data_IF_042186490408
#
_entry.id   IF_042186490408
#
_cell.length_a   1.000
_cell.length_b   1.000
_cell.length_c   1.000
_cell.angle_alpha   90.00
_cell.angle_beta   90.00
_cell.angle_gamma   90.00
#
_symmetry.space_group_name_H-M   'P 1'
#
loop_
_entity.id
_entity.type
_entity.pdbx_description
1 polymer ?
#
# COMPACT_ATOMS: atom_id res chain seq x y z
N UNK A 1 16.39 10.51 11.48
CA UNK A 1 15.61 11.66 10.83
C UNK A 1 15.03 12.72 12.12
N UNK A 2 15.35 13.95 11.95
CA UNK A 2 14.92 15.09 12.77
C UNK A 2 13.76 16.04 11.69
N UNK A 3 13.03 16.03 10.57
CA UNK A 3 12.29 16.57 10.62
C UNK A 3 10.79 17.26 10.53
N UNK A 4 10.68 18.62 11.17
CA UNK A 4 9.29 18.60 11.96
C UNK A 4 8.26 18.00 11.14
N UNK A 5 7.83 18.37 9.58
CA UNK A 5 6.68 18.00 9.13
C UNK A 5 6.83 16.73 9.49
N UNK A 6 7.32 15.72 9.44
CA UNK A 6 7.27 14.26 9.09
C UNK A 6 7.09 13.91 10.50
N UNK A 7 7.88 14.28 11.52
CA UNK A 7 6.68 14.10 13.26
C UNK A 7 5.52 14.83 13.33
N UNK A 8 5.50 15.88 13.32
CA UNK A 8 3.61 15.92 12.81
C UNK A 8 2.83 15.39 12.13
N UNK A 9 2.87 14.75 10.99
CA UNK A 9 2.06 14.07 10.12
C UNK A 9 2.31 12.54 10.73
N UNK A 10 3.44 11.76 11.50
CA UNK A 10 3.56 10.57 12.44
C UNK A 10 2.05 10.64 13.50
N UNK A 11 1.91 12.11 13.96
CA UNK A 11 0.80 11.73 15.45
C UNK A 11 -0.53 12.66 14.81
N UNK A 12 -0.65 12.78 13.57
CA UNK A 12 -1.63 13.50 12.72
C UNK A 12 -2.33 12.09 12.01
N UNK A 13 -1.26 11.45 11.50
CA UNK A 13 -1.85 9.78 10.95
C UNK A 13 -2.19 9.08 12.30
N UNK A 14 -1.91 8.95 12.99
CA UNK A 14 -2.32 7.99 14.41
C UNK A 14 -3.45 8.45 14.48
N UNK A 15 -4.00 9.82 14.54
CA UNK A 15 -5.12 10.08 14.93
C UNK A 15 -6.14 10.02 13.50
N UNK A 16 -6.01 10.23 12.32
CA UNK A 16 -6.67 9.46 11.15
C UNK A 16 -7.11 8.23 11.13
N UNK A 17 -6.16 7.48 11.81
CA UNK A 17 -6.30 5.84 11.77
C UNK A 17 -7.46 5.44 12.76
N UNK A 18 -7.68 6.00 14.02
CA UNK A 18 -8.53 5.74 15.14
C UNK A 18 -9.81 6.15 14.22
N UNK A 19 -9.92 7.53 14.38
CA UNK A 19 -11.16 7.84 12.83
C UNK A 19 -11.36 7.00 11.86
N UNK A 20 -10.32 6.59 10.88
CA UNK A 20 -11.06 5.67 10.42
C UNK A 20 -11.33 4.18 10.57
N UNK A 21 -10.62 3.51 12.02
CA UNK A 21 -11.33 2.60 12.39
C UNK A 21 -12.73 2.80 12.63
N UNK A 22 -13.07 3.77 13.00
CA UNK A 22 -14.50 4.36 14.01
C UNK A 22 -15.31 4.06 12.48
N UNK A 23 -14.91 4.88 11.60
CA UNK A 23 -15.75 4.56 10.28
C UNK A 23 -15.75 3.63 9.12
N UNK A 24 -14.94 2.66 9.50
CA UNK A 24 -14.72 1.57 8.67
C UNK A 24 -14.94 0.30 9.49
N UNK A 25 -14.81 0.10 10.63
CA UNK A 25 -14.72 -1.32 11.68
C UNK A 25 -13.17 -1.71 11.19
N UNK A 26 -12.50 -1.36 10.52
CA UNK A 26 -11.14 -1.76 10.00
C UNK A 26 -10.19 -1.07 9.68
N UNK A 27 -8.76 -0.96 9.80
CA UNK A 27 -7.86 0.05 8.95
C UNK A 27 -7.27 -1.05 8.22
N UNK A 28 -6.84 -2.31 8.70
CA UNK A 28 -6.39 -3.44 7.77
C UNK A 28 -7.48 -3.54 6.64
N UNK A 29 -8.77 -3.86 6.60
CA UNK A 29 -9.61 -4.07 5.69
C UNK A 29 -9.70 -2.92 4.34
N UNK A 30 -9.69 -2.00 5.05
CA UNK A 30 -10.22 -0.68 4.23
C UNK A 30 -8.66 -0.37 3.66
N UNK A 31 -7.83 -0.43 3.88
CA UNK A 31 -6.48 -0.77 3.07
C UNK A 31 -6.52 -1.90 2.21
N UNK A 32 -7.23 -3.23 2.58
CA UNK A 32 -6.39 -4.04 1.58
C UNK A 32 -7.75 -4.17 0.37
N UNK A 33 -8.80 -3.03 0.53
CA UNK A 33 -9.85 -2.74 0.21
C UNK A 33 -9.55 -2.11 -1.36
N UNK A 34 -8.27 -1.40 -1.44
CA UNK A 34 -7.33 -1.10 -2.65
C UNK A 34 -6.32 -1.86 -2.96
N UNK A 35 -6.00 -3.34 -2.71
CA UNK A 35 -5.30 -4.60 -3.40
C UNK A 35 -5.51 -4.65 -4.38
N UNK A 36 -4.85 -4.35 -5.53
CA UNK A 36 -5.75 -5.25 -7.24
C UNK A 36 -5.69 -6.14 -7.58
N UNK A 37 -6.82 -6.38 -8.13
CA UNK A 37 -7.05 -7.82 -8.58
C UNK A 37 -6.53 -8.25 -10.14
N UNK A 38 -4.95 -8.04 -9.66
CA UNK A 38 -4.27 -8.05 -10.69
C UNK A 38 -3.13 -9.66 -10.24
N UNK A 39 -2.56 -10.06 -11.54
CA UNK A 39 -2.01 -10.98 -11.05
C UNK A 39 -0.45 -10.91 -10.47
N UNK A 40 0.10 -10.97 -8.61
CA UNK A 40 0.55 -10.50 -7.95
C UNK A 40 0.54 -9.27 -7.07
N UNK A 41 -0.71 -8.74 -7.85
CA UNK A 41 -1.31 -7.34 -7.42
C UNK A 41 -0.46 -6.60 -8.39
N UNK A 42 0.27 -6.51 -9.88
CA UNK A 42 0.96 -5.62 -10.28
C UNK A 42 0.41 -5.00 -11.08
N UNK A 43 -0.41 -4.00 -11.09
CA UNK A 43 -1.38 -3.03 -11.68
C UNK A 43 -0.90 -1.42 -12.26
N UNK A 44 0.32 -1.48 -12.14
CA UNK A 44 1.23 -0.02 -12.48
C UNK A 44 2.13 -0.55 -13.89
N UNK A 45 2.48 0.05 -14.83
CA UNK A 45 3.77 0.72 -15.95
C UNK A 45 4.65 0.87 -15.24
N UNK A 46 6.24 -0.16 -15.69
CA UNK A 46 7.15 0.54 -15.80
C UNK A 46 8.31 0.68 -17.32
N UNK A 47 8.85 1.55 -17.42
CA UNK A 47 10.41 2.11 -18.16
C UNK A 47 11.43 1.31 -17.69
N UNK A 48 11.18 0.80 -15.87
CA UNK A 48 12.66 0.14 -16.03
C UNK A 48 12.98 -1.09 -16.40
N UNK A 49 13.87 -1.45 -16.22
CA UNK A 49 14.74 -2.39 -16.93
C UNK A 49 14.08 -3.96 -15.67
N UNK A 50 14.31 -3.52 -14.62
CA UNK A 50 13.24 -4.42 -13.72
C UNK A 50 11.95 -5.19 -13.73
N UNK A 51 11.01 -3.85 -15.16
CA UNK A 51 9.79 -3.73 -15.11
C UNK A 51 9.08 -3.64 -13.27
N UNK A 52 9.73 -2.93 -12.85
CA UNK A 52 8.87 -2.75 -11.28
C UNK A 52 8.43 -1.00 -11.73
N UNK A 53 7.07 -0.99 -11.56
CA UNK A 53 6.79 0.39 -10.74
C UNK A 53 6.93 1.00 -9.94
N UNK A 54 6.60 2.57 -9.95
CA UNK A 54 7.05 3.39 -8.81
C UNK A 54 5.98 3.88 -7.97
N UNK A 55 4.50 3.77 -9.23
CA UNK A 55 3.42 4.22 -8.79
C UNK A 55 2.57 3.22 -9.81
N UNK A 56 1.21 3.33 -9.00
CA UNK A 56 -0.13 2.22 -9.87
C UNK A 56 -1.41 3.13 -9.40
N UNK A 57 -2.23 2.66 -10.33
CA UNK A 57 -3.75 3.67 -10.16
C UNK A 57 -4.41 2.77 -8.95
N UNK A 58 -3.59 1.54 -8.34
CA UNK A 58 -3.92 1.83 -6.91
C UNK A 58 -3.86 2.58 -5.71
N UNK A 59 -2.15 2.31 -6.00
CA UNK A 59 -1.40 3.53 -4.83
C UNK A 59 -2.29 4.69 -5.16
N UNK A 60 -2.60 4.98 -6.24
CA UNK A 60 -2.19 6.70 -6.33
C UNK A 60 -4.42 6.83 -5.87
N UNK A 61 -5.42 5.82 -6.19
CA UNK A 61 -6.25 5.53 -5.40
C UNK A 61 -6.31 5.80 -4.06
N UNK A 62 -6.01 4.79 -3.11
CA UNK A 62 -5.26 4.59 -2.04
C UNK A 62 -4.86 6.10 -1.11
N UNK A 63 -3.64 6.32 -2.15
CA UNK A 63 -3.18 8.16 -1.75
C UNK A 63 -4.43 9.25 -1.75
N UNK A 64 -5.61 9.05 -2.88
CA UNK A 64 -6.23 9.92 -2.77
C UNK A 64 -7.07 9.91 -1.67
N UNK A 65 -7.28 8.94 -1.25
CA UNK A 65 -8.49 8.40 -0.15
C UNK A 65 -7.94 8.96 0.98
N UNK A 66 -6.76 8.61 1.41
CA UNK A 66 -6.01 9.07 2.88
C UNK A 66 -5.68 10.64 3.06
N UNK A 67 -5.59 10.88 1.21
CA UNK A 67 -5.26 12.73 1.71
C UNK A 67 -7.02 13.20 1.85
N UNK A 68 -7.50 12.69 1.46
CA UNK A 68 -8.93 13.08 1.66
C UNK A 68 -9.61 13.20 2.93
N UNK A 69 -9.17 12.12 3.58
CA UNK A 69 -9.41 11.75 5.29
C UNK A 69 -8.29 12.80 5.70
N UNK A 70 -7.47 13.62 5.22
CA UNK A 70 -6.80 14.21 6.38
C UNK A 70 -5.47 14.17 6.61
N UNK A 71 -4.74 12.58 5.50
CA UNK A 71 -3.62 11.67 6.27
C UNK A 71 -2.61 13.04 5.40
N UNK A 72 -1.20 12.93 5.80
CA UNK A 72 0.11 13.43 5.69
C UNK A 72 0.75 12.36 5.08
N UNK A 73 1.76 13.34 4.17
CA UNK A 73 2.66 11.97 3.95
C UNK A 73 2.20 10.87 2.61
N UNK A 74 1.30 10.74 2.50
CA UNK A 74 0.78 10.06 1.51
C UNK A 74 1.08 9.98 0.39
N UNK A 75 1.83 10.00 -0.35
CA UNK A 75 1.94 10.80 -2.20
C UNK A 75 1.81 8.98 -2.62
N UNK A 76 1.43 9.00 -4.11
CA UNK A 76 1.20 8.12 -4.81
C UNK A 76 2.33 7.08 -4.72
N UNK A 77 3.69 7.41 -4.60
CA UNK A 77 4.93 6.54 -4.63
C UNK A 77 5.11 6.14 -3.33
N UNK A 78 4.74 7.00 -2.58
CA UNK A 78 5.03 6.31 -0.88
C UNK A 78 3.51 5.35 -0.71
N UNK A 79 2.56 5.35 -1.37
CA UNK A 79 1.60 4.00 -1.29
C UNK A 79 2.10 3.02 -1.81
N UNK A 80 2.14 3.59 -3.00
CA UNK A 80 2.95 2.05 -4.13
C UNK A 80 4.32 1.64 -3.01
N UNK A 81 5.28 1.90 -2.56
CA UNK A 81 5.97 1.36 -1.43
C UNK A 81 5.58 1.00 -0.48
N UNK A 82 4.66 1.27 0.66
CA UNK A 82 3.58 0.74 1.29
C UNK A 82 2.69 -0.05 1.22
N UNK A 83 2.30 -0.16 -0.18
CA UNK A 83 1.69 -1.42 -0.27
C UNK A 83 2.91 -2.68 -0.47
N UNK A 84 3.77 -2.42 -1.29
CA UNK A 84 4.74 -3.69 -1.43
C UNK A 84 5.08 -4.20 -0.09
N UNK A 85 5.26 -2.84 0.39
CA UNK A 85 5.82 -3.45 1.89
C UNK A 85 4.63 -4.34 2.94
N UNK A 86 3.83 -4.40 2.64
CA UNK A 86 2.55 -4.55 3.28
C UNK A 86 2.35 -6.12 2.41
N UNK A 87 2.78 -6.24 1.52
CA UNK A 87 2.20 -7.15 0.88
C UNK A 87 1.11 -7.07 0.17
N UNK A 88 0.20 -6.18 -0.45
CA UNK A 88 -0.72 -6.05 -1.06
C UNK A 88 -0.25 -6.06 -2.80
N UNK A 89 0.71 -5.77 -3.31
CA UNK A 89 1.60 -6.21 -4.43
C UNK A 89 3.14 -7.13 -3.73
N UNK A 90 3.01 -7.92 -4.38
CA UNK A 90 4.06 -8.99 -4.94
C UNK A 90 5.85 -8.44 -5.34
N UNK A 91 6.40 -7.33 -5.49
CA UNK A 91 7.02 -6.84 -6.25
C UNK A 91 8.35 -7.68 -6.62
N UNK A 92 8.62 -8.87 -5.76
CA UNK A 92 9.56 -9.77 -5.82
C UNK A 92 10.09 -9.98 -7.37
N UNK A 93 10.99 -10.04 -7.59
CA UNK A 93 11.52 -11.06 -8.65
C UNK A 93 11.24 -12.10 -9.04
N UNK A 94 10.85 -12.73 -9.97
CA UNK A 94 10.56 -13.74 -10.21
C UNK A 94 11.80 -15.55 -9.67
N UNK A 95 13.31 -14.38 -9.58
CA UNK A 95 14.32 -15.36 -9.06
C UNK A 95 14.57 -15.28 -7.31
N UNK A 96 13.55 -14.41 -6.77
CA UNK A 96 13.78 -13.86 -5.62
C UNK A 96 13.47 -15.40 -4.54
N UNK A 97 14.50 -15.64 -4.25
CA UNK A 97 14.03 -17.00 -3.00
C UNK A 97 12.94 -16.76 -1.91
N UNK A 98 11.85 -15.16 -1.69
CA UNK A 98 10.74 -15.03 -1.26
C UNK A 98 9.74 -15.23 -2.12
N UNK A 99 9.88 -15.02 -3.58
CA UNK A 99 8.45 -14.55 -4.22
C UNK A 99 7.51 -15.52 -4.00
N UNK A 100 7.71 -17.15 -3.63
CA UNK A 100 6.56 -17.59 -4.02
C UNK A 100 5.95 -17.62 -2.31
N UNK A 101 6.79 -17.42 -1.75
CA UNK A 101 6.39 -17.46 -0.30
C UNK A 101 5.65 -16.43 0.25
N UNK A 102 5.92 -15.14 -0.62
CA UNK A 102 5.42 -13.54 -0.49
C UNK A 102 3.94 -13.82 -1.16
N UNK A 103 3.88 -14.42 -2.12
CA UNK A 103 2.90 -14.69 -3.28
C UNK A 103 1.83 -15.34 -2.29
N UNK A 104 1.95 -16.47 -1.97
CA UNK A 104 1.15 -17.54 -1.31
C UNK A 104 0.76 -16.92 0.24
N UNK A 105 1.35 -16.25 0.74
CA UNK A 105 0.94 -15.28 2.06
C UNK A 105 0.05 -14.67 1.63
N UNK A 106 0.04 -13.67 0.36
CA UNK A 106 -0.90 -11.77 -0.19
C UNK A 106 -2.19 -13.34 -0.40
N UNK A 107 -2.35 -14.25 -1.47
CA UNK A 107 -3.50 -15.03 -1.65
C UNK A 107 -3.99 -15.59 -0.46
N UNK A 108 -3.85 -15.84 0.30
CA UNK A 108 -4.48 -16.45 1.54
C UNK A 108 -5.31 -15.28 2.70
N UNK A 109 -4.38 -13.66 2.13
CA UNK A 109 -5.02 -12.84 2.55
C UNK A 109 -6.54 -12.43 1.42
N UNK A 110 -6.36 -12.58 0.39
CA UNK A 110 -7.54 -12.50 -0.60
C UNK A 110 -8.45 -13.46 -0.79
N UNK A 111 -8.02 -14.66 -0.30
CA UNK A 111 -9.10 -15.58 -0.26
C UNK A 111 -10.05 -15.28 0.79
N UNK A 112 -10.02 -15.00 1.93
CA UNK A 112 -10.31 -14.84 3.79
C UNK A 112 -10.82 -13.43 3.76
N UNK A 113 -10.63 -12.35 2.31
CA UNK A 113 -11.30 -11.21 2.11
C UNK A 113 -12.77 -11.33 2.06
#
# INVERSE_FOLDING_TARGET
>A
MRHRGKIEATINNAARALELIEETGSLSEFIWSFAPDTPLGRDGESTHASGIATVSPSATALSKALKKRGWKFVGPTTMYSFMQSMGLINDHLVECHVHDVCESSRQKVIKNR
#
